data_IF_069498272213
#
_entry.id   IF_069498272213
#
_cell.length_a   1.000
_cell.length_b   1.000
_cell.length_c   1.000
_cell.angle_alpha   90.00
_cell.angle_beta   90.00
_cell.angle_gamma   90.00
#
_symmetry.space_group_name_H-M   'P 1'
#
loop_
_entity.id
_entity.type
_entity.pdbx_description
1 polymer ?
#
# COMPACT_ATOMS: atom_id res chain seq x y z
N UNK A 1 14.72 44.01 55.67
CA UNK A 1 13.77 43.54 54.12
C UNK A 1 13.87 44.08 53.20
N UNK A 2 14.62 43.38 52.17
CA UNK A 2 14.30 43.50 50.70
C UNK A 2 14.61 42.25 50.09
N UNK A 3 13.85 41.02 49.79
CA UNK A 3 13.95 39.80 49.52
C UNK A 3 13.85 40.08 47.81
N UNK A 4 15.12 39.44 47.21
CA UNK A 4 15.71 39.56 45.76
C UNK A 4 15.01 38.32 45.21
N UNK A 5 13.98 37.81 44.16
CA UNK A 5 13.21 37.47 43.43
C UNK A 5 13.85 37.17 42.08
N UNK A 6 13.82 35.71 42.03
CA UNK A 6 13.94 34.49 40.90
C UNK A 6 15.24 34.46 40.15
N UNK A 7 15.84 32.95 40.20
CA UNK A 7 15.27 33.29 38.80
C UNK A 7 14.78 31.39 39.09
N UNK A 8 13.67 31.19 39.01
CA UNK A 8 12.50 30.33 38.39
C UNK A 8 11.95 30.08 37.13
N UNK A 9 12.37 30.86 36.13
CA UNK A 9 11.81 31.29 34.91
C UNK A 9 12.68 30.49 33.46
N UNK A 10 14.31 30.41 33.90
CA UNK A 10 15.19 30.21 33.36
C UNK A 10 15.21 28.10 32.44
N UNK A 11 14.48 27.49 33.86
CA UNK A 11 14.62 25.90 33.67
C UNK A 11 13.14 25.41 33.23
N UNK A 12 12.05 25.98 32.64
CA UNK A 12 10.76 26.18 32.58
C UNK A 12 10.66 26.30 30.57
N UNK A 13 11.80 27.14 30.04
CA UNK A 13 11.64 27.13 29.11
C UNK A 13 12.93 25.56 28.25
N UNK A 14 13.49 25.57 28.64
CA UNK A 14 14.54 23.98 28.20
C UNK A 14 13.15 22.49 27.82
N UNK A 15 12.15 22.34 28.81
CA UNK A 15 11.46 21.59 28.87
C UNK A 15 9.92 21.49 28.20
N UNK A 16 10.08 22.81 27.46
CA UNK A 16 9.11 22.80 26.37
C UNK A 16 9.53 22.76 25.23
N UNK A 17 10.75 22.99 24.65
CA UNK A 17 11.60 22.70 23.63
C UNK A 17 11.99 21.46 23.08
N UNK A 18 11.97 20.25 23.61
CA UNK A 18 11.72 18.66 23.45
C UNK A 18 10.86 18.10 23.61
N UNK A 19 9.26 18.68 23.24
CA UNK A 19 8.30 18.01 22.61
C UNK A 19 8.42 18.23 21.05
N UNK A 20 9.13 18.44 20.39
CA UNK A 20 9.37 17.71 19.13
C UNK A 20 9.74 16.37 19.57
N UNK A 21 8.83 15.39 19.94
CA UNK A 21 9.42 14.06 19.27
C UNK A 21 9.30 14.40 17.56
N UNK A 22 10.55 13.40 17.26
CA UNK A 22 10.02 13.38 15.92
C UNK A 22 8.89 12.47 15.35
N UNK A 23 7.94 13.02 14.61
CA UNK A 23 7.20 12.24 14.21
C UNK A 23 7.75 11.81 12.85
N UNK A 24 7.84 10.41 13.08
CA UNK A 24 8.37 9.67 11.91
C UNK A 24 8.17 10.08 10.47
N UNK A 25 8.86 10.76 10.18
CA UNK A 25 8.11 10.94 8.82
C UNK A 25 7.98 9.60 7.75
N UNK A 26 6.13 10.17 7.50
CA UNK A 26 5.99 8.92 6.85
C UNK A 26 5.34 9.63 5.71
N UNK A 27 5.01 9.63 4.80
CA UNK A 27 3.82 9.39 3.52
C UNK A 27 2.74 8.68 3.81
N UNK A 28 1.54 9.73 3.90
CA UNK A 28 -0.14 8.72 3.62
C UNK A 28 -0.14 9.24 2.43
N UNK A 29 -0.84 8.21 2.27
CA UNK A 29 -1.88 8.53 0.71
C UNK A 29 -2.73 7.60 0.67
N UNK A 30 -4.50 8.38 0.00
CA UNK A 30 -5.42 7.81 0.37
C UNK A 30 -6.45 7.64 -1.07
N UNK A 31 -7.09 7.06 -1.01
CA UNK A 31 -7.50 6.67 -2.49
C UNK A 31 -8.74 5.36 -2.84
N UNK A 32 -9.47 6.04 -2.62
CA UNK A 32 -10.72 4.92 -3.01
C UNK A 32 -10.74 4.82 -1.53
N UNK A 33 -11.02 3.23 -1.30
CA UNK A 33 -11.45 2.62 -0.12
C UNK A 33 -10.01 2.11 0.18
N UNK A 34 -8.52 2.60 0.32
CA UNK A 34 -7.72 2.27 0.38
C UNK A 34 -6.79 3.10 1.35
N UNK A 35 -6.13 2.85 2.38
CA UNK A 35 -4.69 3.98 2.25
C UNK A 35 -3.29 3.13 2.59
N UNK A 36 -2.95 3.73 2.00
CA UNK A 36 -0.88 3.61 2.02
C UNK A 36 -0.17 4.11 2.97
N UNK A 37 0.24 4.10 3.54
CA UNK A 37 1.41 4.79 4.46
C UNK A 37 3.07 4.15 4.35
N UNK A 38 3.61 4.65 3.66
CA UNK A 38 5.13 4.40 3.51
C UNK A 38 5.69 5.72 4.32
N UNK A 39 6.63 4.70 5.77
CA UNK A 39 7.41 4.77 7.11
C UNK A 39 8.67 5.21 6.40
N UNK A 40 9.24 6.11 5.72
CA UNK A 40 10.56 7.12 5.63
C UNK A 40 12.09 6.42 6.46
N UNK A 41 11.64 6.52 7.59
CA UNK A 41 12.43 6.10 8.79
C UNK A 41 13.11 4.38 8.52
N UNK A 42 12.32 3.58 8.22
CA UNK A 42 12.27 2.40 7.92
C UNK A 42 12.10 1.46 6.90
N UNK A 43 11.57 2.36 5.53
CA UNK A 43 11.60 1.71 4.48
C UNK A 43 10.49 0.78 4.58
N UNK A 44 9.19 0.89 5.04
CA UNK A 44 8.33 -0.09 5.43
C UNK A 44 6.95 0.48 4.99
N UNK A 45 6.20 -0.71 4.62
CA UNK A 45 4.69 0.10 4.57
C UNK A 45 3.68 -0.09 5.30
N UNK A 46 2.65 0.18 4.92
CA UNK A 46 1.19 -0.42 5.87
C UNK A 46 -0.12 0.17 4.87
N UNK A 47 -0.61 -1.25 4.59
CA UNK A 47 -2.22 -0.85 4.04
C UNK A 47 -3.35 -0.82 4.95
N UNK A 48 -3.87 0.11 4.84
CA UNK A 48 -5.79 0.03 5.72
C UNK A 48 -6.81 0.14 4.76
N UNK A 49 -7.78 0.08 5.18
CA UNK A 49 -8.83 -0.82 4.22
C UNK A 49 -10.27 0.92 5.18
N UNK A 50 -10.90 1.18 4.29
CA UNK A 50 -11.96 1.98 4.99
C UNK A 50 -13.14 1.01 5.63
N UNK A 51 -13.42 1.21 6.67
CA UNK A 51 -14.81 0.81 7.13
C UNK A 51 -15.66 2.09 7.97
N UNK A 52 -16.67 2.58 7.07
CA UNK A 52 -17.44 3.59 7.59
C UNK A 52 -16.07 4.71 7.28
N UNK A 53 -15.97 5.32 8.63
CA UNK A 53 -14.82 6.38 8.81
C UNK A 53 -13.43 5.89 9.98
N UNK A 54 -13.62 4.96 9.52
CA UNK A 54 -11.96 4.23 10.32
C UNK A 54 -11.52 3.61 9.53
N UNK A 55 -10.37 3.51 9.85
CA UNK A 55 -9.51 2.76 8.88
C UNK A 55 -9.23 1.32 9.37
N UNK A 56 -9.04 0.34 8.76
CA UNK A 56 -8.36 -1.01 9.81
C UNK A 56 -7.62 -1.33 8.60
N UNK A 57 -6.51 -1.88 9.43
CA UNK A 57 -5.10 -2.15 8.95
C UNK A 57 -5.30 -3.71 8.03
N UNK A 58 -4.71 -3.79 7.05
CA UNK A 58 -4.68 -4.99 6.46
C UNK A 58 -3.51 -5.87 6.57
N UNK A 59 -2.37 -5.37 7.31
CA UNK A 59 -1.39 -5.88 8.03
C UNK A 59 -1.44 -5.46 9.09
N UNK A 60 -0.53 -6.69 9.90
CA UNK A 60 -0.33 -5.94 11.38
C UNK A 60 0.20 -4.50 11.59
N UNK A 61 -0.25 -4.07 12.41
CA UNK A 61 -0.17 -2.41 12.05
C UNK A 61 1.07 -1.50 13.76
N UNK A 62 1.46 -2.53 14.57
CA UNK A 62 2.37 -2.27 15.60
C UNK A 62 3.50 -2.30 15.50
N UNK A 63 4.13 -2.72 14.32
CA UNK A 63 5.20 -2.93 13.89
C UNK A 63 5.16 -3.14 12.72
N UNK A 64 5.38 -2.15 11.53
CA UNK A 64 5.43 -1.79 10.18
C UNK A 64 6.88 -2.97 9.99
N UNK A 65 7.59 -3.13 10.57
CA UNK A 65 8.71 -3.74 9.94
C UNK A 65 8.81 -5.27 10.15
N UNK A 66 7.80 -5.45 10.60
CA UNK A 66 6.77 -7.40 10.12
C UNK A 66 6.58 -7.48 8.42
N UNK A 67 6.31 -6.76 7.98
CA UNK A 67 6.29 -6.60 6.29
C UNK A 67 7.44 -6.48 5.58
N UNK A 68 7.77 -6.68 4.92
CA UNK A 68 9.11 -6.89 4.34
C UNK A 68 9.49 -6.89 2.71
N UNK A 69 10.36 -6.70 2.05
CA UNK A 69 10.90 -6.59 0.87
C UNK A 69 12.13 -7.26 1.20
N UNK A 70 12.88 -8.64 0.95
CA UNK A 70 14.27 -8.87 0.52
C UNK A 70 14.37 -9.05 -0.59
N UNK A 71 15.85 -8.81 -0.99
CA UNK A 71 16.29 -9.22 -2.44
C UNK A 71 17.66 -10.21 -2.31
N UNK A 72 17.58 -10.89 -3.16
CA UNK A 72 18.80 -11.79 -2.93
C UNK A 72 19.70 -11.69 -4.44
N UNK A 73 20.64 -11.35 -4.00
CA UNK A 73 21.80 -10.68 -4.70
C UNK A 73 22.94 -12.34 -4.56
N UNK A 74 23.16 -12.76 -5.76
CA UNK A 74 23.91 -14.17 -5.92
C UNK A 74 23.39 -15.48 -4.44
N UNK A 75 24.26 -15.18 -3.49
CA UNK A 75 24.46 -16.06 -2.31
C UNK A 75 23.87 -14.84 -1.04
N UNK A 76 23.53 -13.64 -0.74
CA UNK A 76 23.11 -12.77 -0.10
C UNK A 76 21.97 -12.43 -0.06
N UNK A 77 21.26 -12.39 0.88
CA UNK A 77 20.14 -11.95 1.45
C UNK A 77 19.96 -10.61 1.97
N UNK A 78 19.33 -9.37 1.17
CA UNK A 78 19.63 -8.09 2.05
C UNK A 78 17.39 -7.72 2.23
N UNK A 79 17.54 -7.66 3.72
CA UNK A 79 16.41 -7.46 3.58
C UNK A 79 16.57 -5.83 3.54
N UNK A 80 16.02 -4.81 2.37
CA UNK A 80 15.69 -3.65 2.16
C UNK A 80 15.19 -2.92 3.19
N UNK A 81 16.13 -1.54 4.03
CA UNK A 81 15.93 -0.60 4.64
C UNK A 81 16.17 -0.77 5.68
N UNK A 82 17.22 -2.62 6.16
CA UNK A 82 18.15 -2.41 7.31
C UNK A 82 18.75 -2.49 6.57
N UNK A 83 19.61 -2.89 5.23
CA UNK A 83 21.14 -2.41 5.20
C UNK A 83 21.96 -1.12 5.03
N UNK A 84 23.06 -0.64 5.35
CA UNK A 84 23.08 0.64 5.61
C UNK A 84 23.75 0.88 4.44
N UNK A 85 23.67 0.00 3.50
CA UNK A 85 24.59 0.12 1.63
C UNK A 85 23.29 0.44 0.65
N UNK A 86 22.55 1.14 1.00
CA UNK A 86 21.68 1.92 -0.32
C UNK A 86 21.38 2.75 0.38
N UNK A 87 21.65 4.17 -0.31
CA UNK A 87 20.70 5.43 -0.21
C UNK A 87 19.20 5.06 -0.08
N UNK A 88 19.02 5.59 0.38
CA UNK A 88 17.13 5.67 0.12
C UNK A 88 16.72 7.01 0.03
N UNK A 89 15.41 6.96 -1.36
CA UNK A 89 14.32 8.11 -1.22
C UNK A 89 13.08 7.34 -1.14
N UNK A 90 11.64 8.24 -0.70
CA UNK A 90 10.29 8.17 -1.02
C UNK A 90 10.10 9.16 -2.01
N UNK A 91 9.23 8.82 -2.74
CA UNK A 91 8.54 9.78 -4.18
C UNK A 91 7.47 9.58 -4.30
N UNK A 92 6.07 10.66 -4.04
CA UNK A 92 4.82 10.50 -3.83
C UNK A 92 5.13 10.88 -5.46
N UNK A 93 4.05 9.65 -6.14
CA UNK A 93 3.48 9.74 -7.88
C UNK A 93 1.87 10.34 -8.04
N UNK A 94 1.57 10.27 -9.24
CA UNK A 94 0.03 11.06 -9.06
C UNK A 94 -1.00 9.96 -8.64
N UNK A 95 -0.73 8.55 -8.75
CA UNK A 95 -1.43 7.46 -8.45
C UNK A 95 -0.64 6.49 -7.09
N UNK A 96 0.50 7.30 -6.55
CA UNK A 96 0.74 6.54 -5.06
C UNK A 96 2.41 6.72 -4.79
N UNK A 97 3.25 5.86 -4.72
CA UNK A 97 4.38 6.30 -3.93
C UNK A 97 5.30 4.89 -4.64
N UNK A 98 6.58 5.23 -4.29
CA UNK A 98 8.03 4.73 -4.50
C UNK A 98 8.32 5.02 -3.45
N UNK A 99 9.24 3.46 -3.35
CA UNK A 99 10.66 3.81 -2.19
C UNK A 99 11.60 3.40 -3.61
N UNK A 100 13.03 4.28 -3.58
CA UNK A 100 13.81 3.97 -4.70
C UNK A 100 15.46 3.76 -3.28
N UNK A 101 16.23 2.63 -3.73
CA UNK A 101 17.34 2.62 -3.24
C UNK A 101 18.30 2.27 -4.17
N UNK A 102 19.14 3.08 -3.58
CA UNK A 102 20.82 3.05 -4.95
C UNK A 102 21.43 2.73 -3.73
N UNK A 103 22.83 1.56 -4.38
CA UNK A 103 23.83 0.82 -3.87
C UNK A 103 24.97 0.57 -4.99
N UNK A 104 26.13 0.86 -4.92
CA UNK A 104 26.95 0.47 -5.87
C UNK A 104 26.68 -0.89 -6.47
N UNK A 105 25.99 -1.25 -6.55
CA UNK A 105 25.99 -2.64 -7.25
C UNK A 105 24.64 -2.74 -7.84
N UNK A 106 22.98 -1.93 -7.36
CA UNK A 106 21.79 -2.23 -7.50
C UNK A 106 21.36 -0.79 -7.48
N UNK A 107 20.19 -0.96 -8.34
CA UNK A 107 19.50 -0.01 -8.18
C UNK A 107 17.97 -1.00 -7.72
N UNK A 108 17.02 -0.29 -6.32
CA UNK A 108 15.95 -1.28 -6.50
C UNK A 108 14.84 -0.08 -6.39
N UNK A 109 13.87 -0.45 -7.06
CA UNK A 109 12.10 0.34 -6.74
C UNK A 109 11.01 -0.82 -6.13
N UNK A 110 10.61 -0.20 -5.40
CA UNK A 110 9.57 -1.04 -5.02
C UNK A 110 8.40 0.56 -5.24
N UNK A 111 7.61 0.06 -6.26
CA UNK A 111 6.33 1.35 -6.59
C UNK A 111 5.06 0.42 -6.26
N UNK A 112 4.41 1.74 -5.86
CA UNK A 112 2.58 1.02 -5.56
C UNK A 112 1.74 2.03 -5.80
N UNK A 113 1.35 1.10 -6.39
CA UNK A 113 -0.07 1.72 -7.26
C UNK A 113 -1.43 1.48 -7.29
N UNK A 114 -2.36 2.51 -6.76
CA UNK A 114 -3.64 2.27 -6.59
C UNK A 114 -4.44 1.85 -7.53
N UNK A 115 -5.03 0.33 -7.22
CA UNK A 115 -5.59 -0.38 -8.30
C UNK A 115 -7.18 -0.45 -7.76
N UNK A 116 -8.21 -0.89 -8.68
CA UNK A 116 -9.63 -1.21 -8.87
C UNK A 116 -9.82 -2.23 -9.05
N UNK A 117 -10.92 -2.93 -8.52
CA UNK A 117 -11.18 -4.28 -9.11
C UNK A 117 -12.91 -4.33 -10.15
N UNK A 118 -12.75 -4.55 -11.20
CA UNK A 118 -13.48 -4.79 -12.09
C UNK A 118 -15.07 -4.46 -11.25
N UNK A 119 -15.36 -4.59 -10.51
CA UNK A 119 -16.75 -4.89 -9.62
C UNK A 119 -17.25 -4.02 -8.53
N UNK A 120 -16.12 -2.87 -8.26
CA UNK A 120 -15.97 -1.86 -7.35
C UNK A 120 -16.04 0.10 -8.20
N UNK A 121 -16.44 0.59 -7.74
CA UNK A 121 -16.26 2.08 -7.99
C UNK A 121 -15.15 2.98 -7.98
N UNK A 122 -14.58 2.58 -6.75
CA UNK A 122 -13.58 3.20 -6.27
C UNK A 122 -12.64 1.96 -5.63
N UNK A 123 -11.13 2.85 -5.72
CA UNK A 123 -9.93 1.64 -5.88
C UNK A 123 -9.26 1.40 -4.43
N UNK A 124 -9.54 -0.39 -4.33
CA UNK A 124 -9.95 -1.40 -3.23
C UNK A 124 -8.77 -2.23 -3.87
N UNK A 125 -7.32 -1.69 -4.42
CA UNK A 125 -6.21 -2.63 -4.05
C UNK A 125 -5.32 -1.83 -4.53
N UNK A 126 -3.75 -2.10 -4.36
CA UNK A 126 -2.32 -2.23 -4.81
C UNK A 126 -1.99 -2.69 -5.53
N UNK A 127 -1.29 -2.36 -6.73
CA UNK A 127 -0.66 -3.32 -6.92
C UNK A 127 1.34 -2.91 -6.53
N UNK A 128 2.18 -3.68 -5.98
CA UNK A 128 3.42 -3.46 -5.72
C UNK A 128 3.86 -4.21 -6.72
N UNK A 129 4.69 -2.82 -7.80
CA UNK A 129 6.13 -3.58 -8.27
C UNK A 129 7.49 -3.41 -7.70
N UNK A 130 8.38 -4.74 -7.99
CA UNK A 130 9.39 -4.34 -7.74
C UNK A 130 10.30 -4.69 -8.81
N UNK A 131 10.95 -3.79 -8.75
CA UNK A 131 12.33 -3.85 -10.34
C UNK A 131 13.41 -3.45 -9.30
N UNK A 132 14.43 -4.68 -9.77
CA UNK A 132 15.87 -4.88 -9.77
C UNK A 132 16.56 -4.22 -10.95
N UNK A 133 17.94 -3.27 -10.98
CA UNK A 133 18.59 -3.19 -11.92
C UNK A 133 20.29 -3.52 -11.30
N UNK A 134 20.56 -3.94 -12.27
CA UNK A 134 21.99 -4.59 -12.08
C UNK A 134 22.99 -3.25 -12.63
N UNK A 135 23.94 -2.60 -11.42
CA UNK A 135 24.65 -1.33 -11.48
C UNK A 135 26.09 -2.29 -11.71
N UNK A 136 26.23 -3.02 -11.33
CA UNK A 136 27.75 -3.58 -10.81
C UNK A 136 28.43 -4.02 -12.81
N UNK A 137 29.09 -3.98 -13.00
CA UNK A 137 30.26 -4.11 -13.88
C UNK A 137 30.19 -5.97 -14.64
N UNK A 138 29.53 -6.81 -13.67
CA UNK A 138 29.83 -7.86 -13.59
C UNK A 138 28.12 -8.98 -13.51
N UNK A 139 27.75 -9.66 -14.73
CA UNK A 139 26.58 -10.21 -14.42
C UNK A 139 26.26 -10.50 -12.78
N UNK A 140 24.93 -10.45 -12.29
CA UNK A 140 24.63 -11.14 -10.79
C UNK A 140 23.16 -11.67 -11.01
N UNK A 141 23.08 -12.73 -10.08
CA UNK A 141 21.75 -13.66 -9.97
C UNK A 141 21.33 -12.58 -8.90
N UNK A 142 19.88 -12.75 -9.47
CA UNK A 142 18.67 -11.47 -8.70
C UNK A 142 17.70 -12.47 -8.53
N UNK A 143 16.84 -12.05 -6.93
CA UNK A 143 15.71 -12.64 -6.97
C UNK A 143 15.21 -11.75 -5.72
N UNK A 144 13.41 -12.00 -5.55
CA UNK A 144 12.97 -11.18 -4.50
C UNK A 144 11.84 -12.27 -3.85
N UNK A 145 11.70 -11.74 -2.61
CA UNK A 145 10.20 -12.03 -1.89
C UNK A 145 9.92 -10.80 -1.07
N UNK A 146 8.23 -11.33 -0.43
CA UNK A 146 7.99 -9.58 -0.08
C UNK A 146 7.24 -10.92 0.78
N UNK A 147 7.22 -10.43 1.88
CA UNK A 147 6.47 -10.82 3.51
C UNK A 147 5.62 -9.72 3.78
N UNK A 148 4.59 -10.45 4.18
CA UNK A 148 3.06 -9.73 4.66
C UNK A 148 2.89 -10.42 5.30
N UNK A 149 3.09 -9.18 6.73
CA UNK A 149 2.07 -10.01 8.04
C UNK A 149 1.23 -9.80 8.19
N UNK A 150 -0.11 -10.68 8.46
CA UNK A 150 -1.02 -10.60 8.59
C UNK A 150 -1.84 -10.56 10.01
N UNK A 151 -3.08 -10.22 9.93
CA UNK A 151 -4.08 -10.64 11.11
C UNK A 151 -5.32 -10.71 11.58
N UNK A 152 -5.85 -10.47 10.70
CA UNK A 152 -7.08 -9.92 10.27
C UNK A 152 -8.13 -11.26 10.29
N UNK A 153 -7.23 -12.55 9.88
CA UNK A 153 -7.68 -13.83 9.96
C UNK A 153 -7.28 -14.39 11.51
N UNK A 154 -6.76 -14.20 12.41
CA UNK A 154 -6.15 -15.08 13.35
C UNK A 154 -6.98 -15.30 14.23
N UNK A 155 -8.19 -14.28 14.20
CA UNK A 155 -9.19 -14.04 15.22
C UNK A 155 -9.95 -15.43 15.47
N UNK A 156 -9.78 -16.57 14.24
CA UNK A 156 -10.64 -17.79 14.02
C UNK A 156 -9.32 -18.25 13.48
N UNK A 157 -9.65 -19.88 13.83
CA UNK A 157 -8.76 -21.18 13.70
C UNK A 157 -8.40 -21.56 12.04
N UNK A 158 -9.15 -20.72 11.19
CA UNK A 158 -8.98 -20.69 9.95
C UNK A 158 -7.94 -18.84 9.11
N UNK A 159 -7.33 -19.09 9.50
CA UNK A 159 -6.36 -18.05 9.44
C UNK A 159 -6.51 -16.82 7.57
N UNK A 160 -6.70 -18.35 6.82
CA UNK A 160 -6.66 -17.97 5.19
C UNK A 160 -8.09 -18.59 4.74
N UNK A 161 -8.28 -18.17 3.26
CA UNK A 161 -9.64 -18.84 2.33
C UNK A 161 -9.12 -19.09 1.25
N UNK A 162 -9.50 -20.02 0.41
CA UNK A 162 -8.71 -19.58 -1.22
C UNK A 162 -9.84 -18.93 -1.95
N UNK A 163 -9.56 -18.47 -3.20
CA UNK A 163 -10.62 -18.45 -4.24
C UNK A 163 -11.99 -19.82 -4.30
N UNK A 164 -11.58 -20.51 -4.10
CA UNK A 164 -12.65 -21.71 -4.39
C UNK A 164 -13.45 -22.03 -2.92
N UNK A 165 -12.83 -21.43 -1.72
CA UNK A 165 -13.47 -21.32 -0.28
C UNK A 165 -12.86 -22.17 0.70
N UNK A 166 -11.74 -23.02 0.14
CA UNK A 166 -11.16 -23.75 1.16
C UNK A 166 -10.25 -23.04 1.96
N UNK A 167 -10.91 -23.62 3.47
CA UNK A 167 -10.26 -22.93 4.67
C UNK A 167 -8.84 -23.37 4.90
N UNK A 168 -7.62 -22.59 4.99
CA UNK A 168 -6.21 -22.94 5.35
C UNK A 168 -6.04 -22.46 6.99
N UNK A 169 -5.85 -23.64 7.33
CA UNK A 169 -5.60 -23.83 8.94
C UNK A 169 -4.05 -24.19 9.27
N UNK A 170 -3.54 -24.88 8.29
CA UNK A 170 -2.30 -25.35 8.56
C UNK A 170 -1.29 -24.13 7.41
N UNK A 171 0.20 -24.35 7.77
CA UNK A 171 1.24 -23.90 6.44
C UNK A 171 1.04 -24.65 5.16
N UNK A 172 0.39 -23.75 4.24
CA UNK A 172 0.82 -24.55 3.01
C UNK A 172 1.98 -23.54 1.90
N UNK A 173 2.06 -24.02 0.64
CA UNK A 173 2.68 -23.18 -0.34
C UNK A 173 1.36 -23.56 -1.42
N UNK A 174 1.60 -22.40 -2.50
CA UNK A 174 0.69 -22.09 -3.08
C UNK A 174 1.25 -21.75 -4.40
N UNK A 175 1.13 -22.58 -5.67
CA UNK A 175 2.10 -21.85 -6.90
C UNK A 175 0.77 -21.39 -8.11
N UNK A 176 1.60 -20.29 -8.67
CA UNK A 176 0.70 -20.28 -9.64
C UNK A 176 -0.46 -21.06 -10.36
N UNK A 177 0.45 -21.93 -10.73
CA UNK A 177 0.08 -23.10 -11.13
C UNK A 177 -1.09 -24.65 -10.74
N UNK A 178 -1.24 -23.72 -9.14
CA UNK A 178 -2.54 -24.37 -8.41
C UNK A 178 -4.04 -24.45 -8.89
N UNK A 179 -4.06 -23.37 -9.80
CA UNK A 179 -5.33 -22.93 -10.10
C UNK A 179 -6.02 -22.26 -9.10
N UNK A 180 -5.45 -21.85 -7.88
CA UNK A 180 -5.91 -21.05 -7.08
C UNK A 180 -5.42 -19.68 -7.14
N UNK A 181 -6.73 -18.61 -7.71
CA UNK A 181 -6.24 -17.00 -8.19
C UNK A 181 -5.71 -16.47 -7.09
N UNK A 182 -6.82 -16.39 -5.93
CA UNK A 182 -6.06 -15.40 -4.68
C UNK A 182 -6.05 -16.56 -3.31
N UNK A 183 -5.49 -16.20 -2.38
CA UNK A 183 -5.93 -16.31 -0.63
C UNK A 183 -6.38 -14.92 -0.25
N UNK A 184 -7.28 -15.26 0.87
CA UNK A 184 -7.44 -14.06 1.67
C UNK A 184 -7.16 -14.29 2.93
N UNK A 185 -6.78 -12.98 3.96
CA UNK A 185 -6.50 -13.07 5.23
C UNK A 185 -8.26 -12.04 5.97
N UNK A 186 -9.16 -13.14 6.02
CA UNK A 186 -10.42 -12.94 6.53
C UNK A 186 -10.74 -13.29 7.99
N UNK A 187 -11.62 -12.78 9.12
CA UNK A 187 -12.35 -12.74 9.73
C UNK A 187 -13.27 -14.29 9.94
N UNK A 188 -13.80 -13.83 8.54
CA UNK A 188 -15.15 -15.12 7.98
C UNK A 188 -14.95 -14.71 6.94
N UNK A 189 -15.56 -16.38 5.71
CA UNK A 189 -15.33 -15.62 4.72
C UNK A 189 -16.04 -14.87 4.11
N UNK A 190 -17.05 -14.54 4.07
CA UNK A 190 -17.93 -13.27 3.42
C UNK A 190 -17.42 -11.86 4.27
N UNK A 191 -16.24 -11.35 4.72
CA UNK A 191 -16.18 -10.42 5.29
C UNK A 191 -16.18 -9.75 4.54
N UNK A 192 -16.21 -8.29 4.16
CA UNK A 192 -16.21 -7.01 3.08
C UNK A 192 -14.60 -6.25 3.74
N UNK A 193 -13.64 -6.85 5.30
CA UNK A 193 -12.61 -6.33 5.10
C UNK A 193 -12.03 -7.40 5.46
N UNK A 194 -10.58 -7.55 4.78
CA UNK A 194 -9.62 -8.59 4.66
C UNK A 194 -8.50 -8.08 3.55
N UNK A 195 -7.25 -8.60 3.42
CA UNK A 195 -6.26 -8.35 3.38
C UNK A 195 -6.74 -10.10 1.74
N UNK A 196 -6.89 -9.80 1.04
CA UNK A 196 -6.67 -10.25 -0.34
C UNK A 196 -4.76 -10.38 -1.20
N UNK A 197 -4.62 -11.35 -1.02
CA UNK A 197 -3.58 -11.30 -2.13
C UNK A 197 -3.44 -12.42 -3.58
N UNK A 198 -3.33 -11.72 -4.43
CA UNK A 198 -3.40 -12.14 -6.10
C UNK A 198 -2.09 -13.42 -6.08
N UNK A 199 -2.76 -14.35 -6.06
CA UNK A 199 -1.44 -15.77 -6.63
C UNK A 199 -1.59 -16.00 -7.90
N UNK A 200 -2.54 -15.87 -9.07
CA UNK A 200 -2.39 -16.43 -10.67
C UNK A 200 -3.50 -14.98 -11.07
N UNK A 201 -2.77 -13.97 -11.88
CA UNK A 201 -4.07 -13.56 -12.68
C UNK A 201 -2.83 -12.76 -13.95
N UNK A 202 -3.21 -12.69 -15.08
CA UNK A 202 -2.14 -12.11 -16.15
C UNK A 202 -1.31 -10.99 -16.01
N UNK A 203 -1.76 -9.81 -15.17
CA UNK A 203 -1.22 -8.91 -14.37
C UNK A 203 -0.04 -8.96 -12.90
N UNK A 204 0.05 -10.50 -12.87
CA UNK A 204 0.59 -10.43 -11.58
C UNK A 204 1.79 -11.68 -12.21
N UNK A 205 3.04 -11.29 -11.36
CA UNK A 205 4.27 -12.17 -11.67
C UNK A 205 4.23 -13.85 -11.21
N UNK A 206 4.43 -14.18 -12.07
CA UNK A 206 4.11 -15.80 -10.90
C UNK A 206 5.38 -16.42 -9.81
N UNK A 207 4.78 -16.50 -8.92
CA UNK A 207 5.63 -17.01 -7.74
C UNK A 207 5.02 -17.73 -6.83
N UNK A 208 5.92 -18.07 -5.75
CA UNK A 208 5.35 -19.77 -5.14
C UNK A 208 4.83 -18.07 -3.17
N UNK A 209 3.03 -18.67 -3.52
CA UNK A 209 2.75 -17.76 -1.93
C UNK A 209 2.60 -18.90 -1.28
N UNK A 210 3.64 -19.21 0.09
CA UNK A 210 3.45 -19.59 1.10
C UNK A 210 2.91 -18.81 2.61
N UNK A 211 1.67 -19.41 2.91
CA UNK A 211 1.03 -19.17 4.08
C UNK A 211 1.95 -20.00 5.04
N UNK A 212 2.02 -19.49 6.23
CA UNK A 212 3.07 -19.96 7.58
C UNK A 212 2.60 -18.77 8.91
N UNK A 213 3.66 -19.65 9.78
CA UNK A 213 3.60 -19.04 11.22
C UNK A 213 5.13 -17.68 11.00
N UNK A 214 4.38 -16.41 10.97
CA UNK A 214 5.12 -15.33 10.68
C UNK A 214 6.87 -15.51 10.72
N UNK A 215 7.13 -15.88 12.53
CA UNK A 215 8.59 -16.05 12.42
C UNK A 215 8.95 -16.71 11.73
N UNK A 216 8.24 -18.40 11.67
CA UNK A 216 8.89 -19.22 10.54
C UNK A 216 9.26 -19.09 9.07
N UNK A 217 8.53 -17.82 9.11
CA UNK A 217 9.01 -17.29 7.05
C UNK A 217 9.95 -16.18 7.41
N UNK A 218 9.89 -15.83 8.53
CA UNK A 218 11.11 -14.48 8.82
C UNK A 218 12.39 -15.47 9.12
N UNK A 219 12.37 -16.67 9.41
CA UNK A 219 13.97 -16.98 9.71
C UNK A 219 14.23 -17.80 8.67
N UNK A 220 13.22 -18.10 7.72
CA UNK A 220 13.94 -18.98 6.39
C UNK A 220 14.83 -18.12 5.84
N UNK A 221 15.78 -19.40 5.21
CA UNK A 221 16.96 -18.66 4.76
C UNK A 221 16.71 -17.78 3.10
N UNK A 222 15.76 -18.21 2.29
CA UNK A 222 15.17 -17.99 1.12
C UNK A 222 13.53 -18.51 1.23
N UNK A 223 13.77 -19.85 0.59
CA UNK A 223 12.24 -20.27 0.52
C UNK A 223 11.85 -20.95 1.39
N UNK A 224 11.03 -20.93 1.61
CA UNK A 224 10.44 -21.69 2.77
C UNK A 224 9.35 -23.21 2.17
N UNK A 225 9.66 -23.96 3.66
CA UNK A 225 9.01 -25.30 3.00
C UNK A 225 8.14 -25.26 3.62
N UNK A 226 6.74 -25.41 3.43
CA UNK A 226 5.61 -25.62 4.03
C UNK A 226 5.32 -27.28 4.79
N UNK A 227 4.89 -27.26 5.90
CA UNK A 227 4.58 -28.40 6.62
C UNK A 227 2.90 -28.02 6.53
N UNK A 228 1.97 -29.00 5.96
CA UNK A 228 0.54 -29.20 6.03
C UNK A 228 -0.10 -29.52 6.93
N UNK A 229 0.71 -30.47 8.06
CA UNK A 229 0.55 -30.24 9.54
C UNK A 229 0.72 -29.69 10.37
N UNK A 230 1.65 -28.65 10.39
CA UNK A 230 1.53 -27.08 11.33
C UNK A 230 0.72 -26.87 11.40
N UNK A 231 0.19 -25.73 12.02
CA UNK A 231 -1.08 -24.97 12.26
C UNK A 231 0.21 -23.63 12.57
N UNK A 232 -0.15 -22.19 12.59
CA UNK A 232 0.29 -21.13 12.91
C UNK A 232 0.45 -20.51 14.16
N UNK A 233 0.62 -21.83 15.22
CA UNK A 233 1.29 -21.59 16.26
C UNK A 233 2.72 -21.89 16.43
N UNK A 234 3.41 -21.44 16.96
CA UNK A 234 5.06 -21.18 17.54
C UNK A 234 5.29 -21.10 19.08
N UNK A 235 4.76 -22.41 19.95
CA UNK A 235 4.62 -22.50 21.45
C UNK A 235 6.07 -22.41 21.71
N UNK A 236 6.64 -21.90 22.65
CA UNK A 236 5.48 -20.97 23.39
C UNK A 236 5.28 -19.53 23.12
N UNK A 237 6.02 -19.26 22.14
CA UNK A 237 6.34 -17.65 21.36
C UNK A 237 5.48 -17.09 20.68
N UNK A 238 4.83 -17.49 20.07
CA UNK A 238 3.36 -17.08 19.44
C UNK A 238 2.36 -17.76 18.61
N UNK A 239 1.14 -17.22 19.22
CA UNK A 239 -0.15 -18.31 18.98
C UNK A 239 -0.68 -17.18 18.07
N UNK A 240 -1.19 -18.10 16.94
CA UNK A 240 -2.02 -17.52 15.84
C UNK A 240 -1.71 -16.32 14.86
N UNK A 241 0.09 -17.07 14.85
CA UNK A 241 0.65 -15.51 14.33
C UNK A 241 1.22 -15.78 12.99
N UNK A 242 -0.10 -15.39 11.79
CA UNK A 242 0.34 -15.91 10.41
C UNK A 242 0.91 -14.87 9.65
N UNK A 243 0.99 -15.29 7.98
CA UNK A 243 1.92 -14.10 7.36
C UNK A 243 1.74 -14.78 6.43
N UNK A 244 1.75 -13.97 5.19
CA UNK A 244 2.13 -14.57 3.44
C UNK A 244 3.77 -14.06 3.11
N UNK A 245 3.94 -15.11 2.43
CA UNK A 245 5.78 -14.96 1.84
C UNK A 245 5.55 -15.14 0.40
N UNK A 246 5.65 -14.24 -0.96
CA UNK A 246 5.46 -14.22 -2.06
C UNK A 246 6.96 -14.71 -2.13
N UNK A 247 7.36 -15.77 -2.80
CA UNK A 247 8.53 -15.80 -3.57
C UNK A 247 9.00 -16.18 -5.21
N UNK A 248 9.65 -15.38 -5.68
CA UNK A 248 9.99 -14.93 -7.52
C UNK A 248 11.15 -16.21 -7.30
N UNK A 249 10.70 -16.30 -8.85
CA UNK A 249 12.10 -17.47 -9.28
C UNK A 249 13.60 -15.97 -9.65
N UNK A 250 14.49 -16.68 -9.70
CA UNK A 250 15.64 -15.78 -9.85
C UNK A 250 15.82 -15.53 -11.27
N UNK A 251 16.67 -14.51 -11.58
CA UNK A 251 17.19 -14.43 -12.75
C UNK A 251 18.71 -13.39 -12.77
N UNK A 252 19.77 -14.23 -13.83
CA UNK A 252 21.07 -13.77 -13.94
C UNK A 252 20.45 -12.61 -14.52
N UNK A 253 20.99 -10.81 -14.10
CA UNK A 253 20.94 -9.59 -14.92
C UNK A 253 22.46 -9.36 -15.42
N UNK A 254 22.54 -9.14 -16.49
CA UNK A 254 23.88 -8.73 -17.12
C UNK A 254 24.08 -7.09 -16.59
N UNK A 255 25.25 -6.14 -16.57
CA UNK A 255 24.86 -4.60 -16.42
C UNK A 255 24.12 -4.10 -17.07
N UNK A 256 23.20 -3.46 -16.51
CA UNK A 256 22.41 -2.29 -16.74
C UNK A 256 20.61 -3.22 -17.05
N UNK A 257 20.62 -4.57 -16.69
CA UNK A 257 19.39 -5.22 -16.94
C UNK A 257 18.50 -5.31 -16.20
N UNK A 258 17.80 -5.53 -16.15
CA UNK A 258 16.42 -5.13 -15.09
C UNK A 258 15.61 -6.21 -14.91
N UNK A 259 15.39 -6.69 -13.73
CA UNK A 259 14.26 -7.67 -13.11
C UNK A 259 13.37 -7.10 -12.59
N UNK A 260 12.27 -7.65 -12.97
CA UNK A 260 11.02 -7.01 -12.81
C UNK A 260 9.85 -7.94 -12.18
N UNK A 261 9.56 -7.40 -11.22
CA UNK A 261 8.59 -8.78 -10.92
C UNK A 261 6.83 -7.84 -10.10
N UNK A 262 5.85 -7.91 -10.07
CA UNK A 262 4.89 -7.45 -9.49
C UNK A 262 3.52 -8.16 -8.61
N UNK A 263 3.33 -8.13 -7.52
CA UNK A 263 1.95 -8.42 -6.86
C UNK A 263 0.75 -7.58 -6.61
N UNK A 264 -0.15 -7.96 -6.45
CA UNK A 264 -1.19 -7.63 -6.32
C UNK A 264 -2.02 -7.45 -5.10
N UNK A 265 -2.22 -6.22 -4.10
CA UNK A 265 -3.25 -7.27 -2.79
C UNK A 265 -4.16 -6.11 -2.56
N UNK A 266 -5.36 -6.25 -1.73
CA UNK A 266 -6.24 -5.59 -1.49
C UNK A 266 -7.31 -6.05 -0.41
N UNK A 267 -8.68 -5.27 -0.94
CA UNK A 267 -10.23 -5.80 -0.19
C UNK A 267 -10.68 -7.12 -1.19
N UNK A 268 -11.23 -8.13 -0.24
CA UNK A 268 -11.83 -9.27 -0.63
C UNK A 268 -12.65 -8.80 -2.13
N UNK A 269 -12.20 -9.37 -3.11
CA UNK A 269 -13.30 -8.83 -4.43
C UNK A 269 -12.89 -10.36 -5.05
N UNK A 270 -14.00 -11.00 -5.61
CA UNK A 270 -14.09 -11.73 -6.68
C UNK A 270 -14.03 -11.74 -8.20
N UNK A 271 -13.77 -10.31 -8.48
CA UNK A 271 -13.46 -9.70 -9.89
C UNK A 271 -12.05 -9.36 -9.97
N UNK A 272 -11.31 -9.39 -10.93
CA UNK A 272 -10.07 -9.37 -11.48
C UNK A 272 -9.85 -7.86 -10.87
N UNK A 273 -8.73 -7.54 -10.34
CA UNK A 273 -7.98 -5.99 -10.41
C UNK A 273 -7.45 -5.94 -11.77
N UNK A 274 -7.97 -4.62 -11.55
CA UNK A 274 -7.66 -3.70 -13.51
C UNK A 274 -6.11 -3.13 -13.25
N UNK A 275 -5.35 -3.25 -14.27
CA UNK A 275 -4.45 -2.94 -14.60
C UNK A 275 -4.48 -1.24 -14.02
N UNK A 276 -3.22 -0.64 -13.36
CA UNK A 276 -2.85 0.77 -13.06
C UNK A 276 -3.33 2.08 -14.20
N UNK A 277 -3.16 1.96 -15.50
CA UNK A 277 -3.73 2.46 -16.58
C UNK A 277 -4.89 2.58 -16.55
N UNK A 278 -5.37 1.47 -16.58
CA UNK A 278 -6.88 1.62 -16.42
C UNK A 278 -7.85 2.30 -15.52
N UNK A 279 -7.17 1.92 -14.08
CA UNK A 279 -7.64 2.68 -13.04
C UNK A 279 -7.49 4.13 -13.38
N UNK A 280 -5.93 4.48 -13.01
CA UNK A 280 -6.06 6.18 -13.44
C UNK A 280 -7.07 6.60 -14.21
N UNK A 281 -7.10 6.20 -15.28
CA UNK A 281 -8.25 7.09 -16.67
C UNK A 281 -9.63 7.07 -15.87
N UNK A 282 -10.15 5.91 -15.23
CA UNK A 282 -11.46 5.85 -14.28
C UNK A 282 -11.12 7.21 -13.87
N UNK A 283 -10.07 6.70 -12.75
CA UNK A 283 -10.48 8.09 -11.39
C UNK A 283 -10.25 9.41 -12.27
N UNK A 284 -9.63 9.50 -12.78
CA UNK A 284 -9.29 11.06 -13.67
C UNK A 284 -10.51 11.13 -14.22
N UNK A 285 -11.25 10.40 -15.17
CA UNK A 285 -12.90 10.50 -15.82
C UNK A 285 -13.94 11.38 -14.13
N UNK A 286 -13.84 10.32 -13.36
CA UNK A 286 -14.30 10.72 -12.02
C UNK A 286 -14.24 11.73 -11.02
N UNK A 287 -12.95 11.88 -11.26
CA UNK A 287 -12.36 13.48 -10.56
C UNK A 287 -12.79 14.43 -11.11
N UNK A 288 -12.85 14.18 -12.71
CA UNK A 288 -13.35 15.62 -13.28
C UNK A 288 -14.87 15.35 -13.38
N UNK A 289 -15.59 14.59 -13.25
CA UNK A 289 -16.88 14.45 -13.12
C UNK A 289 -17.26 14.90 -11.93
N UNK A 290 -16.73 14.68 -11.01
CA UNK A 290 -16.82 14.94 -9.33
C UNK A 290 -16.81 16.74 -9.60
N UNK A 291 -15.64 17.60 -10.11
CA UNK A 291 -14.69 18.86 -10.13
C UNK A 291 -16.26 19.56 -10.75
N UNK A 292 -16.72 19.05 -11.92
CA UNK A 292 -17.91 19.42 -12.69
C UNK A 292 -18.86 19.97 -12.10
N UNK A 293 -19.69 18.67 -11.19
CA UNK A 293 -20.51 18.23 -10.28
C UNK A 293 -20.52 19.47 -9.04
N UNK A 294 -19.64 19.76 -8.28
CA UNK A 294 -19.00 20.77 -7.80
C UNK A 294 -19.30 22.12 -7.96
N UNK A 295 -18.48 22.55 -8.81
CA UNK A 295 -19.02 23.99 -9.92
C UNK A 295 -20.50 23.86 -9.68
N UNK A 296 -21.11 22.81 -10.63
CA UNK A 296 -22.37 23.26 -10.80
C UNK A 296 -23.09 23.64 -9.54
N UNK A 297 -22.99 23.16 -8.28
CA UNK A 297 -23.13 23.14 -7.20
C UNK A 297 -23.00 24.67 -6.62
N UNK A 298 -21.52 25.04 -7.26
CA UNK A 298 -21.39 26.30 -6.34
C UNK A 298 -22.02 27.66 -7.20
N UNK A 299 -22.44 27.19 -8.20
CA UNK A 299 -23.06 28.25 -9.58
C UNK A 299 -24.54 28.55 -9.06
N UNK A 300 -25.18 27.10 -8.68
CA UNK A 300 -26.69 26.83 -8.07
C UNK A 300 -26.81 28.02 -7.12
N UNK A 301 -26.10 27.68 -6.31
CA UNK A 301 -25.96 28.48 -4.79
C UNK A 301 -25.78 29.62 -5.01
N UNK A 302 -25.00 30.64 -6.19
CA UNK A 302 -25.05 31.82 -6.20
C UNK A 302 -25.91 31.96 -7.22
N UNK A 303 -26.55 31.71 -7.41
CA UNK A 303 -28.06 31.63 -8.07
C UNK A 303 -28.90 32.61 -7.42
N UNK A 304 -28.71 31.35 -6.34
CA UNK A 304 -29.86 31.33 -5.46
C UNK A 304 -29.81 32.55 -4.07
N UNK A 305 -28.12 32.67 -4.30
CA UNK A 305 -28.26 34.21 -3.14
C UNK A 305 -28.07 35.21 -4.09
N UNK A 306 -28.01 35.58 -5.29
CA UNK A 306 -28.46 36.76 -6.18
C UNK A 306 -30.05 36.79 -6.53
N UNK A 307 -30.91 35.87 -6.18
CA UNK A 307 -32.21 35.50 -6.58
C UNK A 307 -32.71 36.33 -5.38
N UNK A 308 -32.54 36.06 -4.16
CA UNK A 308 -32.63 36.63 -2.61
C UNK A 308 -32.35 37.76 -2.49
N UNK A 309 -31.76 38.74 -3.20
CA UNK A 309 -31.09 39.62 -3.07
C UNK A 309 -31.84 40.53 -3.42
N UNK A 310 -32.30 41.97 -2.64
CA UNK A 310 -33.13 43.04 -2.81
C UNK A 310 -32.20 43.87 -3.70
N UNK A 311 -31.26 43.89 -4.24
CA UNK A 311 -30.48 44.52 -5.13
C UNK A 311 -29.59 43.24 -6.38
N UNK A 312 -29.71 43.43 -7.07
CA UNK A 312 -28.60 42.49 -7.73
C UNK A 312 -27.72 43.59 -8.64
N UNK A 313 -26.52 43.47 -8.49
CA UNK A 313 -25.72 44.07 -9.44
C UNK A 313 -25.38 43.67 -10.81
N UNK A 314 -24.89 44.94 -11.70
CA UNK A 314 -25.27 43.62 -13.36
C UNK A 314 -23.14 43.75 -13.28
N UNK A 315 -21.87 43.37 -12.41
CA UNK A 315 -20.97 42.93 -11.88
C UNK A 315 -21.64 41.64 -12.04
N UNK A 316 -22.35 41.18 -10.72
CA UNK A 316 -22.71 40.28 -10.16
C UNK A 316 -23.32 39.13 -11.87
N UNK A 317 -24.44 40.06 -12.30
CA UNK A 317 -25.03 38.81 -13.80
C UNK A 317 -23.41 38.79 -14.61
N UNK A 318 -22.77 39.53 -14.58
CA UNK A 318 -21.67 39.21 -15.72
C UNK A 318 -20.76 38.22 -14.83
N UNK A 319 -20.36 38.25 -13.76
CA UNK A 319 -19.81 37.93 -13.01
C UNK A 319 -20.19 35.96 -13.49
N UNK A 320 -21.06 35.65 -12.64
CA UNK A 320 -22.02 34.75 -13.37
C UNK A 320 -22.14 34.16 -14.81
N UNK A 321 -22.16 34.94 -15.70
CA UNK A 321 -22.15 34.44 -16.86
C UNK A 321 -20.92 34.22 -17.88
N UNK A 322 -19.70 34.88 -16.86
CA UNK A 322 -18.56 34.14 -17.28
C UNK A 322 -18.08 32.93 -17.16
N UNK A 323 -18.68 32.54 -15.48
CA UNK A 323 -18.98 31.36 -14.64
C UNK A 323 -19.63 30.06 -15.73
N UNK A 324 -20.87 30.54 -16.25
CA UNK A 324 -21.65 29.66 -16.70
C UNK A 324 -21.25 29.19 -18.04
N UNK A 325 -20.29 30.53 -18.65
CA UNK A 325 -19.66 29.98 -20.27
C UNK A 325 -18.20 28.84 -20.03
N UNK A 326 -17.35 28.96 -19.04
CA UNK A 326 -16.57 28.22 -18.49
C UNK A 326 -16.92 27.03 -18.54
N UNK A 327 -17.86 26.80 -17.85
CA UNK A 327 -18.82 25.76 -17.25
C UNK A 327 -19.37 24.74 -18.66
N UNK A 328 -19.91 25.31 -19.52
CA UNK A 328 -20.09 25.24 -20.91
C UNK A 328 -19.27 24.71 -22.09
N UNK A 329 -18.08 25.39 -21.94
CA UNK A 329 -17.04 24.93 -22.32
C UNK A 329 -16.40 23.63 -21.83
N UNK A 330 -15.92 23.65 -20.85
CA UNK A 330 -15.64 22.54 -20.17
C UNK A 330 -16.60 20.76 -20.58
N UNK A 331 -18.03 21.29 -20.23
CA UNK A 331 -18.55 20.62 -21.22
C UNK A 331 -18.73 20.42 -22.77
N UNK A 332 -18.31 21.46 -23.40
CA UNK A 332 -18.31 21.26 -25.10
C UNK A 332 -16.68 20.24 -25.38
N UNK A 333 -15.96 20.55 -24.82
CA UNK A 333 -14.47 20.17 -24.80
C UNK A 333 -14.47 18.42 -24.32
N UNK A 334 -15.74 17.95 -23.75
CA UNK A 334 -15.57 16.49 -23.67
C UNK A 334 -16.21 15.99 -24.88
#
# INVERSE_FOLDING_TARGET
>A
MRRTRRPVRALLCLIVACAAAGAAAAIEIERGDIRLTLHTDSSRFSIAARDGDRWVPLLFSRDPRTSALDIRVDNRVIRIGDSGNFSQRVVRTDYGADYLWTSTTLDVTQRFEFIRSDDSTHENGIEITVTVRNRAEQPVDVAARLLLDTYLGEETNTHFVTDRGDRIATERAIDAGSGIRFVRSVATPDDPIGLQIMVADAQVTAGTLSVANWRRLTEATWAFQANDTRNFNRLPYSINDSAALIVYEPQTLRTGEVYRVVARVGLPSNARFLDPTTTAATTRDTDLTGALIDRVRLILKRIDEISESDTVTAEEVETLRAELRLLSELIRGR
#
